data_IF_209644316670
#
_entry.id   IF_209644316670
#
_cell.length_a   1.000
_cell.length_b   1.000
_cell.length_c   1.000
_cell.angle_alpha   90.00
_cell.angle_beta   90.00
_cell.angle_gamma   90.00
#
_symmetry.space_group_name_H-M   'P 1'
#
loop_
_entity.id
_entity.type
_entity.pdbx_description
1 polymer ?
#
# COMPACT_ATOMS: atom_id res chain seq x y z
N UNK A 1 9.77 -16.62 3.56
CA UNK A 1 9.96 -15.27 3.76
C UNK A 1 10.31 -14.12 2.58
N UNK A 2 10.46 -14.47 1.82
CA UNK A 2 10.68 -13.33 0.11
C UNK A 2 8.97 -13.77 -0.86
N UNK A 3 8.42 -14.58 -0.54
CA UNK A 3 7.03 -14.45 -1.51
C UNK A 3 6.06 -13.75 -0.69
N UNK A 4 5.94 -13.91 0.26
CA UNK A 4 4.85 -12.99 1.42
C UNK A 4 5.04 -11.41 0.86
N UNK A 5 6.40 -10.92 1.34
CA UNK A 5 7.00 -9.65 1.42
C UNK A 5 6.65 -9.44 -0.48
N UNK A 6 7.30 -9.98 -1.34
CA UNK A 6 6.89 -9.93 -2.75
C UNK A 6 5.18 -10.02 -3.26
N UNK A 7 4.19 -10.54 -2.20
CA UNK A 7 2.95 -10.76 -2.72
C UNK A 7 2.27 -9.22 -1.71
N UNK A 8 2.76 -9.10 -0.73
CA UNK A 8 2.45 -7.55 0.05
C UNK A 8 2.77 -6.56 -0.74
N UNK A 9 4.11 -6.76 -1.72
CA UNK A 9 4.77 -5.53 -2.47
C UNK A 9 3.57 -5.05 -4.17
N UNK A 10 2.98 -6.40 -4.35
CA UNK A 10 2.28 -6.35 -5.96
C UNK A 10 1.29 -5.85 -5.29
N UNK A 11 0.76 -6.14 -3.94
CA UNK A 11 -1.28 -5.81 -3.72
C UNK A 11 -1.11 -4.58 -3.57
N UNK A 12 0.26 -4.37 -2.93
CA UNK A 12 0.64 -2.47 -2.32
C UNK A 12 0.58 -1.63 -3.84
N UNK A 13 1.41 -2.22 -4.86
CA UNK A 13 1.74 -1.94 -6.11
C UNK A 13 0.37 -1.84 -6.92
N UNK A 14 -0.83 -2.50 -7.17
CA UNK A 14 -1.86 -3.27 -7.87
C UNK A 14 -3.20 -1.92 -7.20
N UNK A 15 -2.91 -2.12 -5.77
CA UNK A 15 -4.11 -1.01 -4.93
C UNK A 15 -3.61 0.98 -5.00
N UNK A 16 -2.24 0.87 -5.70
CA UNK A 16 -1.89 2.21 -5.69
C UNK A 16 -2.33 2.68 -7.30
N UNK A 17 -2.03 1.83 -8.37
CA UNK A 17 -2.59 1.75 -9.44
C UNK A 17 -4.24 2.04 -9.75
N UNK A 18 -5.17 1.59 -8.71
CA UNK A 18 -6.11 1.45 -9.14
C UNK A 18 -6.66 2.33 -8.29
N UNK A 19 -6.49 3.17 -6.95
CA UNK A 19 -6.92 3.86 -6.29
C UNK A 19 -6.57 5.57 -5.98
N UNK A 20 -5.27 5.46 -6.76
CA UNK A 20 -4.48 6.74 -6.33
C UNK A 20 -5.39 7.87 -7.32
N UNK A 21 -5.44 9.27 -7.26
CA UNK A 21 -6.06 10.22 -8.07
C UNK A 21 -5.09 10.09 -9.07
N UNK A 22 -5.84 10.55 -10.17
CA UNK A 22 -5.11 10.95 -11.70
C UNK A 22 -5.11 12.62 -11.28
N UNK A 23 -4.10 12.82 -11.45
CA UNK A 23 -3.78 14.30 -11.37
C UNK A 23 -3.83 15.16 -12.07
N UNK A 24 -4.87 16.37 -12.16
CA UNK A 24 -5.25 16.90 -13.54
C UNK A 24 -4.61 18.29 -13.68
N UNK A 25 -4.16 17.53 -14.64
CA UNK A 25 -2.93 18.77 -15.43
C UNK A 25 -1.89 17.76 -16.74
N UNK A 26 -2.94 16.68 -17.12
CA UNK A 26 -2.16 16.63 -18.80
C UNK A 26 -3.09 16.03 -19.60
N UNK A 27 -3.41 16.83 -21.08
CA UNK A 27 -3.75 16.45 -21.75
C UNK A 27 -3.27 15.12 -22.26
N UNK A 28 -3.72 13.86 -22.60
CA UNK A 28 -3.16 12.38 -22.77
C UNK A 28 -2.45 12.68 -24.07
N UNK A 29 -1.60 12.31 -23.78
CA UNK A 29 -0.43 11.84 -24.10
C UNK A 29 1.17 11.22 -24.47
N UNK A 30 0.80 9.93 -24.59
CA UNK A 30 2.07 9.24 -23.88
C UNK A 30 2.71 8.48 -23.06
N UNK A 31 2.80 7.53 -22.15
CA UNK A 31 2.99 6.65 -21.22
C UNK A 31 3.70 7.50 -20.13
N UNK A 32 3.60 7.05 -18.79
CA UNK A 32 3.99 6.91 -17.60
C UNK A 32 3.10 7.75 -16.83
N UNK A 33 1.86 7.41 -16.58
CA UNK A 33 1.45 7.54 -15.02
C UNK A 33 1.42 8.58 -13.96
N UNK A 34 1.54 9.76 -14.09
CA UNK A 34 1.34 10.91 -13.03
C UNK A 34 -0.01 10.49 -11.95
N UNK A 35 -0.12 9.12 -11.45
CA UNK A 35 -0.74 8.80 -10.46
C UNK A 35 -0.52 9.74 -9.38
N UNK A 36 -1.49 10.24 -8.45
CA UNK A 36 -1.04 11.12 -7.68
C UNK A 36 -1.29 10.82 -6.00
N UNK A 37 -1.93 11.44 -4.68
CA UNK A 37 -1.21 10.98 -3.74
C UNK A 37 -2.44 9.78 -3.20
N UNK A 38 -2.68 8.98 -2.57
CA UNK A 38 -3.47 7.83 -1.82
C UNK A 38 -3.81 8.31 -0.15
N UNK A 39 -5.00 8.71 -0.16
CA UNK A 39 -5.30 9.39 1.71
C UNK A 39 -5.48 8.44 2.66
N UNK A 40 -5.71 8.88 3.61
CA UNK A 40 -5.11 7.69 4.47
C UNK A 40 -6.89 6.96 4.72
N UNK A 41 -7.93 7.24 4.44
CA UNK A 41 -9.40 6.57 4.44
C UNK A 41 -9.18 5.98 2.83
N UNK A 42 -8.54 5.77 2.19
CA UNK A 42 -8.40 4.76 1.24
C UNK A 42 -7.57 3.91 1.17
N UNK A 43 -6.13 3.90 1.86
CA UNK A 43 -5.14 3.34 2.50
C UNK A 43 -5.89 2.09 3.38
N UNK A 44 -6.72 2.51 3.73
CA UNK A 44 -8.01 1.71 4.68
C UNK A 44 -8.01 0.15 4.33
N UNK A 45 -8.41 0.59 3.13
CA UNK A 45 -9.15 -0.40 2.47
C UNK A 45 -8.07 -1.57 1.78
N UNK A 46 -7.13 -1.48 1.63
CA UNK A 46 -5.83 -2.05 1.12
C UNK A 46 -5.38 -3.24 2.52
N UNK A 47 -5.91 -2.72 3.74
CA UNK A 47 -5.32 -3.35 4.93
C UNK A 47 -6.41 -5.07 4.65
N UNK A 48 -7.49 -4.58 4.36
CA UNK A 48 -7.93 -6.30 3.94
C UNK A 48 -7.75 -6.95 2.95
N UNK A 49 -7.25 -6.40 1.92
CA UNK A 49 -5.88 -7.37 1.22
C UNK A 49 -4.55 -7.76 1.57
N UNK A 50 -4.21 -7.49 2.23
CA UNK A 50 -2.90 -7.67 3.18
C UNK A 50 -3.19 -8.38 4.22
N UNK A 51 -4.35 -8.43 4.82
CA UNK A 51 -5.33 -9.21 5.83
C UNK A 51 -5.09 -10.87 5.51
N UNK A 52 -5.72 -10.46 4.14
CA UNK A 52 -6.14 -11.61 3.22
C UNK A 52 -4.33 -12.20 2.94
N UNK A 53 -3.59 -12.10 2.99
CA UNK A 53 -2.13 -12.14 2.56
C UNK A 53 -1.28 -12.56 3.54
N UNK A 54 -1.59 -12.25 4.47
CA UNK A 54 -1.04 -12.49 5.61
C UNK A 54 -1.68 -13.50 6.79
N UNK A 55 -2.84 -13.77 6.58
CA UNK A 55 -3.54 -14.72 7.35
C UNK A 55 -4.01 -14.27 8.77
N UNK A 56 -3.94 -12.65 8.65
CA UNK A 56 -4.33 -12.10 9.75
C UNK A 56 -4.73 -10.36 9.68
N UNK A 57 -5.60 -10.37 11.00
CA UNK A 57 -6.06 -9.10 11.17
C UNK A 57 -5.00 -7.98 11.30
N UNK A 58 -4.91 -6.79 10.63
CA UNK A 58 -3.80 -5.81 10.72
C UNK A 58 -4.53 -4.57 11.15
N UNK A 59 -3.96 -4.15 12.32
CA UNK A 59 -4.35 -2.68 12.39
C UNK A 59 -4.22 -1.47 11.79
N UNK A 60 -5.15 -0.12 11.99
CA UNK A 60 -5.42 0.41 10.72
C UNK A 60 -3.71 1.68 11.15
N UNK A 61 -3.29 1.56 12.66
CA UNK A 61 -2.37 2.27 13.39
C UNK A 61 -1.24 1.87 12.21
N UNK A 62 -0.93 1.22 10.95
CA UNK A 62 0.21 0.83 10.02
C UNK A 62 -0.09 2.00 8.71
N UNK A 63 -1.25 3.01 9.57
CA UNK A 63 -1.38 3.44 7.93
C UNK A 63 -0.86 4.82 8.72
N UNK A 64 -0.12 5.81 8.09
CA UNK A 64 0.20 7.34 8.21
C UNK A 64 -0.78 8.06 8.08
N UNK A 65 -1.23 8.51 9.13
CA UNK A 65 -1.90 10.27 8.92
C UNK A 65 -1.63 10.97 7.95
N UNK A 66 -2.24 11.18 7.17
CA UNK A 66 -2.24 12.06 5.81
C UNK A 66 -1.63 11.59 4.43
N UNK A 67 -1.81 9.89 4.88
CA UNK A 67 -2.04 9.11 3.65
C UNK A 67 -0.70 8.91 3.19
N UNK A 68 -0.23 8.67 1.77
CA UNK A 68 1.12 8.87 1.20
C UNK A 68 0.92 9.27 -0.31
N UNK A 69 2.25 10.42 -0.92
CA UNK A 69 2.55 10.86 -1.51
C UNK A 69 3.11 10.57 -3.05
N UNK A 70 3.29 9.17 -2.57
CA UNK A 70 3.87 8.40 -3.77
C UNK A 70 3.85 7.04 -3.86
N UNK A 71 3.90 6.43 -4.69
CA UNK A 71 3.85 4.99 -4.89
C UNK A 71 4.76 3.92 -4.27
N UNK A 72 6.23 4.98 -4.33
CA UNK A 72 7.60 4.16 -3.59
C UNK A 72 7.08 4.00 -2.11
N UNK A 73 6.74 5.56 -1.65
CA UNK A 73 6.28 5.33 -0.07
C UNK A 73 6.11 4.44 0.11
N UNK A 74 4.24 4.68 -0.28
CA UNK A 74 3.10 3.71 -0.02
C UNK A 74 3.70 2.16 0.29
N UNK A 75 4.29 1.50 -0.66
CA UNK A 75 4.89 0.52 -0.64
C UNK A 75 5.89 0.60 -0.24
N UNK A 76 6.92 0.84 0.65
CA UNK A 76 7.90 0.90 1.29
C UNK A 76 7.46 1.23 2.62
N UNK A 77 6.82 2.26 2.69
CA UNK A 77 6.90 2.08 4.53
C UNK A 77 5.43 1.59 5.47
N UNK A 78 4.38 1.15 4.17
CA UNK A 78 3.37 0.16 4.35
C UNK A 78 3.80 -1.10 4.36
N UNK A 79 4.76 -1.80 3.38
CA UNK A 79 5.35 -2.88 3.18
C UNK A 79 6.46 -2.93 4.56
N UNK A 80 7.54 -2.25 4.48
CA UNK A 80 7.86 -2.71 5.91
C UNK A 80 7.27 -2.47 7.33
N UNK A 81 5.84 -1.73 6.91
CA UNK A 81 5.03 -2.04 8.45
C UNK A 81 4.66 -3.08 9.14
N UNK A 82 4.13 -3.61 7.92
CA UNK A 82 3.18 -4.61 7.21
C UNK A 82 3.76 -6.37 8.23
N UNK A 83 5.12 -6.36 7.55
CA UNK A 83 6.31 -7.29 7.54
C UNK A 83 6.73 -7.36 8.94
N UNK A 84 7.10 -6.12 9.49
CA UNK A 84 7.11 -6.01 10.78
C UNK A 84 6.26 -6.22 12.22
N UNK A 85 5.04 -6.20 11.69
CA UNK A 85 4.23 -6.27 12.29
C UNK A 85 3.73 -8.09 12.22
N UNK A 86 4.08 -8.49 11.32
CA UNK A 86 3.41 -9.79 11.21
C UNK A 86 4.99 -10.91 11.58
N UNK A 87 6.24 -10.05 11.61
CA UNK A 87 7.14 -10.61 12.21
C UNK A 87 6.90 -10.69 13.92
N UNK A 88 6.72 -9.76 14.03
CA UNK A 88 6.14 -9.44 15.54
C UNK A 88 5.28 -10.75 16.06
N UNK A 89 4.36 -10.33 15.39
CA UNK A 89 2.66 -11.60 16.12
C UNK A 89 3.25 -12.96 15.80
N UNK A 90 4.37 -12.86 14.70
CA UNK A 90 4.80 -14.82 15.18
C UNK A 90 5.63 -15.15 15.73
N UNK A 91 6.27 -14.26 16.23
CA UNK A 91 7.22 -14.91 17.83
C UNK A 91 6.80 -15.14 18.56
N UNK A 92 5.39 -14.49 18.83
CA UNK A 92 4.37 -14.10 19.99
C UNK A 92 3.40 -15.65 20.11
#
# INVERSE_FOLDING_TARGET
>A
MSDMASRIKAALKEFWDENALPTEGGEATTVDELIGPVESMTAVAVLVTLDKITGMKLPNSLIRAGGYESRAEFVKKLGEATMAYVAKKSKS
#
